data_IF_991563485370
#
_entry.id   IF_991563485370
#
_cell.length_a   1.000
_cell.length_b   1.000
_cell.length_c   1.000
_cell.angle_alpha   90.00
_cell.angle_beta   90.00
_cell.angle_gamma   90.00
#
_symmetry.space_group_name_H-M   'P 1'
#
loop_
_entity.id
_entity.type
_entity.pdbx_description
1 polymer ?
#
# COMPACT_ATOMS: atom_id res chain seq x y z
N UNK A 1 -8.50 4.35 -6.02
CA UNK A 1 -9.62 4.22 -4.82
C UNK A 1 -10.81 5.07 -4.83
N UNK A 2 -12.29 4.14 -4.55
CA UNK A 2 -13.06 5.32 -4.45
C UNK A 2 -13.08 6.20 -3.02
N UNK A 3 -12.91 7.71 -3.69
CA UNK A 3 -12.91 8.64 -2.23
C UNK A 3 -14.31 9.31 -2.35
N UNK A 4 -15.26 8.99 -1.80
CA UNK A 4 -16.43 10.14 -1.65
C UNK A 4 -17.13 9.58 -2.81
N UNK A 5 -18.26 10.38 -3.27
CA UNK A 5 -19.15 10.68 -3.79
C UNK A 5 -18.76 9.78 -5.63
N UNK A 6 -18.07 9.86 -6.09
CA UNK A 6 -17.42 9.49 -7.27
C UNK A 6 -17.67 7.77 -7.66
N UNK A 7 -18.81 7.33 -7.30
CA UNK A 7 -19.46 6.07 -7.16
C UNK A 7 -19.39 5.22 -8.86
N UNK A 8 -20.23 6.08 -9.65
CA UNK A 8 -20.71 6.16 -11.04
C UNK A 8 -19.10 6.48 -11.77
N UNK A 9 -18.70 7.03 -11.40
CA UNK A 9 -17.21 7.39 -12.43
C UNK A 9 -16.20 6.43 -12.24
N UNK A 10 -16.03 5.75 -10.92
CA UNK A 10 -15.68 4.87 -10.73
C UNK A 10 -15.72 3.85 -11.41
N UNK A 11 -17.39 3.29 -11.50
CA UNK A 11 -17.57 2.20 -12.19
C UNK A 11 -16.88 2.18 -13.21
N UNK A 12 -17.59 3.59 -14.36
CA UNK A 12 -17.37 3.26 -15.27
C UNK A 12 -15.93 3.35 -16.19
N UNK A 13 -14.62 3.56 -15.21
CA UNK A 13 -13.55 3.67 -15.75
C UNK A 13 -12.68 3.20 -14.66
N UNK A 14 -12.95 2.51 -13.93
CA UNK A 14 -12.00 1.36 -13.25
C UNK A 14 -11.64 0.12 -13.90
N UNK A 15 -10.42 -0.01 -14.06
CA UNK A 15 -9.84 -1.35 -14.16
C UNK A 15 -8.97 -1.60 -12.95
N UNK A 16 -9.44 -3.12 -12.81
CA UNK A 16 -8.79 -3.71 -11.84
C UNK A 16 -6.98 -4.19 -12.06
N UNK A 17 -6.32 -4.14 -11.06
CA UNK A 17 -4.99 -4.28 -11.30
C UNK A 17 -4.42 -6.06 -11.66
N UNK A 18 -5.28 -6.81 -11.14
CA UNK A 18 -5.22 -8.22 -11.90
C UNK A 18 -4.99 -8.07 -13.41
N UNK A 19 -6.38 -7.12 -13.85
CA UNK A 19 -6.43 -6.96 -15.35
C UNK A 19 -5.67 -6.53 -16.15
N UNK A 20 -4.50 -5.45 -15.88
CA UNK A 20 -3.31 -4.82 -16.18
C UNK A 20 -2.05 -6.00 -16.02
N UNK A 21 -1.94 -6.51 -14.60
CA UNK A 21 -0.70 -7.51 -14.44
C UNK A 21 -1.07 -8.40 -15.41
N UNK A 22 -2.37 -8.81 -15.74
CA UNK A 22 -2.08 -10.43 -16.64
C UNK A 22 -2.75 -9.73 -18.54
N UNK A 23 -2.26 -8.25 -18.26
CA UNK A 23 -2.26 -8.04 -19.78
C UNK A 23 -0.51 -7.80 -20.14
N UNK A 24 0.38 -6.91 -18.82
CA UNK A 24 1.63 -6.46 -18.97
C UNK A 24 2.31 -8.18 -19.16
N UNK A 25 1.72 -9.59 -18.00
CA UNK A 25 2.41 -10.82 -18.74
C UNK A 25 2.02 -11.39 -20.04
N UNK A 26 0.80 -11.12 -20.87
CA UNK A 26 0.75 -11.53 -22.24
C UNK A 26 1.81 -10.97 -22.97
N UNK A 27 1.51 -9.64 -22.94
CA UNK A 27 2.89 -8.42 -23.88
C UNK A 27 3.78 -9.01 -23.41
N UNK A 28 4.46 -9.87 -22.71
CA UNK A 28 6.21 -10.47 -22.60
C UNK A 28 6.63 -9.87 -21.62
N UNK A 29 6.15 -8.69 -20.47
CA UNK A 29 6.55 -7.89 -19.65
C UNK A 29 6.46 -9.88 -18.60
N UNK A 30 7.89 -9.29 -17.60
CA UNK A 30 8.35 -10.54 -16.62
C UNK A 30 8.01 -10.07 -15.29
N UNK A 31 7.43 -10.15 -14.32
CA UNK A 31 7.76 -10.28 -12.74
C UNK A 31 9.32 -10.17 -12.11
N UNK A 32 9.51 -8.99 -11.98
CA UNK A 32 10.46 -9.17 -10.84
C UNK A 32 10.72 -9.42 -9.56
N UNK A 33 11.64 -9.65 -9.43
CA UNK A 33 11.89 -10.36 -7.86
C UNK A 33 12.01 -8.69 -6.72
N UNK A 34 10.93 -8.90 -5.90
CA UNK A 34 10.88 -7.98 -5.03
C UNK A 34 11.81 -7.11 -4.23
N UNK A 35 12.46 -5.92 -4.60
CA UNK A 35 13.68 -5.27 -4.04
C UNK A 35 13.36 -4.48 -3.02
N UNK A 36 14.42 -4.07 -2.03
CA UNK A 36 13.88 -3.17 -0.46
C UNK A 36 13.69 -1.66 -1.10
N UNK A 37 13.95 -1.25 -2.52
CA UNK A 37 13.16 0.15 -2.80
C UNK A 37 11.58 -0.08 -3.25
N UNK A 38 11.26 -1.22 -3.62
CA UNK A 38 9.98 -1.55 -4.27
C UNK A 38 8.82 -1.04 -3.97
N UNK A 39 8.76 -0.64 -2.31
CA UNK A 39 7.75 -0.50 -1.69
C UNK A 39 6.51 -1.93 -1.52
N UNK A 40 5.79 -1.60 -2.08
CA UNK A 40 4.41 -2.80 -2.11
C UNK A 40 4.22 -2.64 -3.32
N UNK A 41 4.47 -2.27 -4.28
CA UNK A 41 4.59 -2.74 -5.89
C UNK A 41 5.15 -3.78 -6.31
N UNK A 42 4.45 -4.95 -7.70
CA UNK A 42 4.24 -5.45 -8.05
C UNK A 42 5.48 -4.75 -9.24
N UNK A 43 6.62 -5.09 -9.55
CA UNK A 43 7.39 -4.46 -10.35
C UNK A 43 7.70 -5.76 -11.71
N UNK A 44 7.37 -5.20 -12.96
CA UNK A 44 7.90 -5.80 -14.51
C UNK A 44 8.46 -5.42 -15.12
N UNK A 45 9.56 -5.88 -15.59
CA UNK A 45 10.44 -5.38 -17.08
C UNK A 45 10.08 -6.04 -18.06
N UNK A 46 10.67 -5.80 -19.13
CA UNK A 46 10.63 -6.26 -20.57
C UNK A 46 12.13 -5.86 -21.60
N UNK A 47 12.52 -6.85 -21.86
CA UNK A 47 13.43 -6.57 -23.14
C UNK A 47 13.73 -5.91 -23.89
N UNK A 48 12.84 -5.09 -24.17
CA UNK A 48 13.19 -4.20 -25.48
C UNK A 48 12.60 -3.08 -25.04
N UNK A 49 12.05 -2.90 -24.00
CA UNK A 49 11.66 -1.40 -23.13
C UNK A 49 12.64 -1.50 -22.51
N UNK A 50 13.34 0.21 -22.35
CA UNK A 50 14.04 0.57 -21.05
C UNK A 50 13.23 0.46 -19.64
N UNK A 51 13.52 0.62 -18.58
CA UNK A 51 12.73 1.17 -17.03
C UNK A 51 11.45 -0.04 -17.05
N UNK A 52 10.87 0.42 -15.64
CA UNK A 52 10.12 -1.27 -15.04
C UNK A 52 8.94 0.21 -14.94
N UNK A 53 7.68 -1.04 -14.98
CA UNK A 53 6.66 -1.04 -14.50
C UNK A 53 5.92 -0.81 -13.25
N UNK A 54 5.37 -0.57 -12.38
CA UNK A 54 5.55 -1.13 -10.86
C UNK A 54 3.65 -1.02 -10.55
N UNK A 55 3.34 -2.36 -10.65
CA UNK A 55 1.88 -1.87 -9.88
C UNK A 55 1.26 -2.00 -8.88
N UNK A 56 0.95 -1.16 -7.91
CA UNK A 56 0.61 -1.02 -6.16
C UNK A 56 -0.35 -1.38 -6.33
N UNK A 57 -1.08 -2.81 -5.81
CA UNK A 57 -2.44 -3.32 -5.54
C UNK A 57 -2.94 -3.55 -3.94
N UNK A 58 -3.43 -2.20 -3.34
CA UNK A 58 -3.49 -2.25 -2.09
C UNK A 58 -4.91 -2.76 -1.67
N UNK A 59 -5.41 -3.60 -1.83
CA UNK A 59 -6.91 -4.76 -2.14
C UNK A 59 -6.48 -6.27 -2.35
N UNK A 60 -5.22 -6.77 -2.81
CA UNK A 60 -5.14 -7.62 -2.83
C UNK A 60 -4.88 -8.13 -1.82
N UNK A 61 -5.32 -9.73 -1.58
CA UNK A 61 -5.56 -10.61 0.22
C UNK A 61 -3.87 -10.40 0.36
N UNK A 62 -3.13 -10.03 -0.24
CA UNK A 62 -1.76 -10.72 0.34
C UNK A 62 -1.05 -9.56 0.60
N UNK A 63 -1.52 -8.16 0.09
CA UNK A 63 -1.27 -6.65 0.67
C UNK A 63 -0.49 -6.58 1.83
N UNK A 64 -1.61 -6.79 3.08
CA UNK A 64 -1.37 -6.61 4.19
C UNK A 64 -0.35 -7.54 4.84
N UNK A 65 -0.45 -8.44 4.21
CA UNK A 65 0.58 -9.89 4.49
C UNK A 65 2.16 -9.10 5.03
N UNK A 66 2.33 -8.10 4.48
CA UNK A 66 3.83 -7.85 4.52
C UNK A 66 3.91 -6.48 4.84
N UNK A 67 2.71 -5.75 5.27
CA UNK A 67 2.62 -4.63 5.64
C UNK A 67 3.09 -3.94 6.72
N UNK A 68 4.10 -3.35 7.04
CA UNK A 68 4.83 -3.05 8.41
C UNK A 68 4.62 -1.42 8.43
N UNK A 69 3.83 -0.59 7.76
CA UNK A 69 3.48 0.67 8.12
C UNK A 69 2.71 0.84 9.42
N UNK A 70 2.89 1.97 9.91
CA UNK A 70 2.11 2.28 11.25
C UNK A 70 1.56 3.99 10.61
N UNK A 71 0.99 4.92 11.28
CA UNK A 71 0.86 6.14 10.88
C UNK A 71 0.47 6.82 12.52
N UNK A 72 0.84 7.81 12.84
CA UNK A 72 0.49 9.50 13.76
C UNK A 72 -0.09 9.85 12.86
N UNK A 73 -1.70 10.39 13.74
CA UNK A 73 -2.14 11.52 13.15
C UNK A 73 -1.71 12.74 13.38
N UNK A 74 -2.00 14.04 12.98
CA UNK A 74 -1.74 15.42 13.71
C UNK A 74 -2.31 15.77 14.86
N UNK A 75 -3.34 15.21 15.41
CA UNK A 75 -4.22 14.96 16.81
C UNK A 75 -3.76 14.43 17.78
N UNK A 76 -2.05 13.43 16.83
CA UNK A 76 -1.50 12.26 17.88
C UNK A 76 -2.20 10.74 18.28
N UNK A 77 -2.99 10.28 17.42
CA UNK A 77 -3.15 9.24 17.23
C UNK A 77 -2.70 7.99 16.44
N UNK A 78 -1.82 6.78 17.09
CA UNK A 78 -1.86 5.90 16.37
C UNK A 78 -2.26 4.94 15.52
N UNK A 79 -2.60 5.30 13.90
CA UNK A 79 -3.06 4.12 13.50
C UNK A 79 -2.69 2.99 13.46
N UNK A 80 -2.62 1.44 13.36
CA UNK A 80 -2.04 0.92 12.76
C UNK A 80 -2.00 0.16 11.51
N UNK A 81 -3.27 0.85 10.52
CA UNK A 81 -3.31 0.57 8.80
C UNK A 81 -4.03 2.32 8.53
N UNK A 82 -3.77 2.29 7.39
CA UNK A 82 -4.74 3.16 6.68
C UNK A 82 -6.12 3.37 6.67
N UNK A 83 -6.47 2.03 6.63
CA UNK A 83 -8.17 1.91 6.56
C UNK A 83 -8.80 1.19 7.94
N UNK A 84 -8.04 1.51 8.87
CA UNK A 84 -8.61 1.05 9.88
C UNK A 84 -9.16 2.47 10.48
N UNK A 85 -10.12 2.55 11.38
CA UNK A 85 -11.11 3.21 12.22
C UNK A 85 -10.37 3.13 13.24
N UNK A 86 -10.93 4.22 14.27
CA UNK A 86 -9.96 4.65 15.15
C UNK A 86 -8.44 5.22 15.62
N UNK A 87 -7.64 4.63 16.69
CA UNK A 87 -6.58 4.95 16.69
C UNK A 87 -6.32 5.27 17.92
N UNK A 88 -4.98 4.91 18.71
CA UNK A 88 -4.48 4.91 20.34
C UNK A 88 -4.04 6.05 20.29
N UNK A 89 -4.27 6.84 21.35
CA UNK A 89 -4.08 8.29 22.10
C UNK A 89 -2.51 8.01 21.98
N UNK A 90 -1.67 8.41 21.93
CA UNK A 90 -0.18 8.84 22.08
C UNK A 90 0.29 9.98 22.75
N UNK A 91 -1.10 11.11 22.87
CA UNK A 91 -0.31 12.45 23.06
C UNK A 91 0.12 12.78 24.68
N UNK A 92 -0.44 12.02 25.17
CA UNK A 92 -0.30 12.01 26.90
C UNK A 92 1.14 11.07 27.11
N UNK A 93 1.59 10.31 26.42
CA UNK A 93 3.08 9.75 26.73
C UNK A 93 4.00 10.25 25.50
N UNK A 94 3.81 11.60 25.11
CA UNK A 94 4.38 12.29 24.01
C UNK A 94 4.87 13.24 24.59
N UNK A 95 4.37 13.85 25.76
CA UNK A 95 5.04 14.82 26.64
C UNK A 95 6.09 15.53 26.63
N UNK A 96 7.02 14.14 27.76
CA UNK A 96 8.60 14.64 27.73
C UNK A 96 9.44 13.41 27.74
N UNK A 97 10.65 13.24 27.29
CA UNK A 97 11.33 12.67 27.12
C UNK A 97 11.31 11.19 27.95
N UNK A 98 10.98 11.61 29.26
CA UNK A 98 11.36 10.73 31.02
C UNK A 98 10.21 9.77 30.26
N UNK A 99 8.96 9.78 29.47
CA UNK A 99 8.01 8.93 29.17
C UNK A 99 8.28 8.14 27.73
N UNK A 100 9.78 8.26 27.78
CA UNK A 100 9.74 7.06 26.17
C UNK A 100 9.18 5.61 26.25
N UNK A 101 9.72 5.36 27.51
CA UNK A 101 9.40 3.50 27.96
C UNK A 101 7.66 3.23 27.89
N UNK A 102 7.36 4.25 28.47
CA UNK A 102 5.85 4.21 28.58
C UNK A 102 5.05 4.51 26.89
N UNK A 103 5.82 5.04 26.76
CA UNK A 103 5.60 5.30 24.75
C UNK A 103 5.85 3.90 24.30
N UNK A 104 6.95 3.27 24.32
CA UNK A 104 7.60 1.87 23.84
C UNK A 104 6.29 0.98 24.17
N UNK A 105 5.89 0.63 25.36
CA UNK A 105 4.95 -0.64 25.91
C UNK A 105 3.71 -0.01 25.49
N UNK A 106 3.70 1.20 24.99
CA UNK A 106 2.00 1.47 24.12
C UNK A 106 1.59 1.37 23.03
N UNK A 107 3.04 1.40 21.95
CA UNK A 107 2.58 1.04 20.83
C UNK A 107 3.14 -0.89 20.78
N UNK A 108 3.39 -1.31 21.39
CA UNK A 108 4.42 -2.18 21.58
C UNK A 108 2.56 -3.33 21.54
N UNK A 109 2.07 -2.93 22.77
CA UNK A 109 0.89 -3.38 22.76
C UNK A 109 -0.65 -3.23 21.46
N UNK A 110 -0.11 -1.97 21.18
CA UNK A 110 -1.46 -1.05 20.04
C UNK A 110 -0.59 -2.82 19.01
N UNK A 111 0.23 -2.57 18.83
CA UNK A 111 0.62 -3.69 17.72
C UNK A 111 0.15 -4.91 17.43
N UNK A 112 -0.29 -5.55 19.20
CA UNK A 112 -0.94 -6.73 19.31
C UNK A 112 -2.22 -6.97 18.78
N UNK A 113 -3.13 -5.59 18.72
CA UNK A 113 -3.69 -5.60 17.91
C UNK A 113 -4.06 -5.56 16.41
N UNK A 114 -3.13 -5.70 15.80
CA UNK A 114 -2.81 -4.90 14.58
C UNK A 114 -3.29 -6.34 13.56
N UNK A 115 -4.57 -6.03 12.96
CA UNK A 115 -5.03 -7.34 12.20
C UNK A 115 -3.59 -7.58 11.05
N UNK A 116 -4.14 -8.76 10.79
CA UNK A 116 -3.47 -9.43 9.42
C UNK A 116 -3.81 -9.17 8.15
N UNK A 117 -4.79 -8.62 7.98
CA UNK A 117 -5.76 -8.20 6.94
C UNK A 117 -7.14 -6.76 7.74
N UNK A 118 -7.73 -6.29 6.72
CA UNK A 118 -8.72 -5.73 6.50
C UNK A 118 -9.88 -6.36 6.30
N UNK A 119 -10.56 -6.66 7.54
CA UNK A 119 -12.06 -7.36 7.21
C UNK A 119 -13.34 -5.99 6.95
N UNK A 120 -13.48 -6.10 5.84
CA UNK A 120 -14.41 -5.23 5.35
C UNK A 120 -16.00 -5.47 5.66
N UNK A 121 -16.46 -5.61 7.03
CA UNK A 121 -17.63 -5.92 7.16
C UNK A 121 -18.81 -4.93 7.68
N UNK A 122 -19.45 -4.81 6.58
CA UNK A 122 -21.13 -4.65 6.46
C UNK A 122 -21.47 -4.47 4.65
N UNK A 123 -22.24 -5.42 4.19
CA UNK A 123 -23.22 -5.34 3.19
C UNK A 123 -22.73 -5.06 1.80
N UNK A 124 -23.28 -6.82 1.13
CA UNK A 124 -23.08 -6.13 -0.46
C UNK A 124 -22.94 -6.02 -1.80
N UNK A 125 -21.31 -5.61 -1.32
CA UNK A 125 -20.73 -5.07 -2.92
C UNK A 125 -19.50 -5.28 -2.75
N UNK A 126 -19.24 -6.21 -3.34
CA UNK A 126 -18.26 -6.63 -3.95
C UNK A 126 -17.04 -5.47 -4.06
N UNK A 127 -16.44 -4.64 -3.53
CA UNK A 127 -15.48 -3.49 -3.94
C UNK A 127 -14.15 -4.12 -3.95
N UNK A 128 -14.24 -4.45 -5.37
CA UNK A 128 -12.96 -4.21 -6.04
C UNK A 128 -12.54 -3.21 -6.24
N UNK A 129 -11.10 -2.94 -5.24
CA UNK A 129 -10.00 -2.04 -5.86
C UNK A 129 -8.46 -1.83 -6.05
N UNK A 130 -8.70 -0.80 -6.48
CA UNK A 130 -7.74 -0.47 -7.97
C UNK A 130 -6.39 -0.43 -7.36
N UNK A 131 -5.14 -0.72 -8.43
CA UNK A 131 -3.98 -0.68 -8.46
C UNK A 131 -3.35 0.59 -8.19
N UNK A 132 -2.14 1.37 -8.07
CA UNK A 132 -1.91 2.38 -8.73
C UNK A 132 -0.33 1.97 -9.18
N UNK A 133 -0.88 1.90 -10.83
CA UNK A 133 0.36 2.17 -11.52
C UNK A 133 1.44 3.16 -11.27
N UNK A 134 2.26 3.12 -10.91
CA UNK A 134 3.84 4.17 -11.17
C UNK A 134 4.45 3.66 -12.15
N UNK A 135 4.68 4.42 -13.13
CA UNK A 135 5.56 4.31 -13.83
C UNK A 135 6.73 5.49 -13.07
N UNK A 136 7.88 4.79 -13.41
CA UNK A 136 9.50 5.03 -12.77
C UNK A 136 10.48 4.82 -14.55
N UNK A 137 10.91 5.45 -15.20
CA UNK A 137 11.89 5.56 -16.01
C UNK A 137 13.53 5.95 -14.93
N UNK A 138 13.83 4.50 -14.87
CA UNK A 138 15.28 4.32 -14.35
C UNK A 138 16.28 5.47 -15.26
N UNK A 139 16.67 6.04 -15.58
CA UNK A 139 17.47 7.01 -16.21
C UNK A 139 18.77 6.56 -15.70
N UNK A 140 18.97 5.57 -15.77
CA UNK A 140 20.19 5.00 -16.19
C UNK A 140 21.28 5.41 -17.37
N UNK A 141 22.16 6.13 -17.74
CA UNK A 141 23.21 6.66 -18.32
C UNK A 141 23.70 5.98 -19.50
N UNK A 142 23.47 6.45 -20.66
CA UNK A 142 24.17 6.46 -21.38
C UNK A 142 25.62 4.85 -21.44
N UNK A 143 25.16 3.84 -22.40
CA UNK A 143 26.21 3.01 -22.76
C UNK A 143 26.42 3.71 -23.90
N UNK A 144 27.86 4.13 -23.60
CA UNK A 144 28.91 4.47 -24.77
C UNK A 144 29.67 2.82 -24.87
N UNK A 145 29.62 3.03 -26.57
CA UNK A 145 30.18 1.44 -27.07
C UNK A 145 29.37 0.30 -27.09
#
# INVERSE_FOLDING_TARGET
METGEGSELFQRHHISGVVLRDELLRRGWVRQIRQRSDGPAQVFCHPDFAGEIGLIMPYEKTFCASCNRLRVSSIGKLHLCLFGDGGVDLRDVLQDDTQQDALKMRIADALTHKKQTHFFTSGEHRHYAKPVVHWWIAGNGLRSD
#
